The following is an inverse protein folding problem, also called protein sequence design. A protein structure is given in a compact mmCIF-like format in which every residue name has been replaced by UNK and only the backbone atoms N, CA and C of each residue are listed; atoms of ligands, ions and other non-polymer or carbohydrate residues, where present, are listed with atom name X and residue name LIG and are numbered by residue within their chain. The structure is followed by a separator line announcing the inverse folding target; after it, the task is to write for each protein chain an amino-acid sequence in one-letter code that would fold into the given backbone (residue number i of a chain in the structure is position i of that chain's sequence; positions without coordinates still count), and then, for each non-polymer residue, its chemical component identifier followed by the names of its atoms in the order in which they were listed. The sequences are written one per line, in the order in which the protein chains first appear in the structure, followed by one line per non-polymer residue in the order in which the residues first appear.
data_IF_834619030122
#
_entry.id   IF_834619030122
#
_cell.length_a   1.000
_cell.length_b   1.000
_cell.length_c   1.000
_cell.angle_alpha   90.00
_cell.angle_beta   90.00
_cell.angle_gamma   90.00
#
_symmetry.space_group_name_H-M   'P 1'
#
loop_
_entity.id
_entity.type
_entity.pdbx_description
1 polymer ?
#
# COMPACT_ATOMS: atom_id res chain seq x y z
N UNK A 1 -4.33 1.64 -17.42
CA UNK A 1 -5.62 2.88 -17.96
C UNK A 1 -7.11 3.06 -16.70
N UNK A 2 -6.84 3.13 -16.13
CA UNK A 2 -8.19 3.92 -15.34
C UNK A 2 -7.85 5.22 -14.19
N UNK A 3 -6.31 4.60 -13.52
CA UNK A 3 -6.20 5.66 -12.52
C UNK A 3 -5.84 6.87 -12.65
N UNK A 4 -5.13 7.22 -13.49
CA UNK A 4 -5.28 9.00 -14.03
C UNK A 4 -6.52 9.85 -14.15
N UNK A 5 -7.69 9.02 -14.77
CA UNK A 5 -9.17 9.47 -14.91
C UNK A 5 -9.38 9.31 -13.74
N UNK A 6 -9.31 9.08 -12.74
CA UNK A 6 -10.19 8.23 -11.50
C UNK A 6 -8.85 9.84 -10.19
N UNK A 7 -7.91 9.87 -10.22
CA UNK A 7 -7.48 11.30 -9.95
C UNK A 7 -7.78 12.32 -10.45
N UNK A 8 -8.04 12.58 -11.41
CA UNK A 8 -8.84 13.86 -12.16
C UNK A 8 -10.05 13.95 -11.77
N UNK A 9 -11.02 12.68 -11.56
CA UNK A 9 -12.38 12.88 -10.72
C UNK A 9 -12.04 13.21 -9.42
N UNK A 10 -11.21 13.02 -8.78
CA UNK A 10 -10.63 13.34 -6.94
C UNK A 10 -10.29 14.53 -7.00
N UNK A 11 -9.29 15.19 -7.61
CA UNK A 11 -9.61 16.57 -7.70
C UNK A 11 -10.51 17.35 -8.24
N UNK A 12 -10.98 16.81 -8.94
CA UNK A 12 -12.74 18.03 -9.43
C UNK A 12 -13.24 17.78 -8.16
N UNK A 13 -13.70 16.40 -7.66
CA UNK A 13 -14.50 16.16 -6.21
C UNK A 13 -14.53 17.12 -5.23
N UNK A 14 -12.85 17.86 -4.82
CA UNK A 14 -12.31 18.26 -3.66
C UNK A 14 -12.86 19.80 -4.30
N UNK A 15 -12.56 20.05 -5.38
CA UNK A 15 -13.08 21.48 -5.34
C UNK A 15 -14.60 21.73 -5.28
N UNK A 16 -15.92 20.45 -5.71
CA UNK A 16 -16.64 21.11 -6.14
C UNK A 16 -17.12 20.34 -4.01
N UNK A 17 -16.35 20.19 -2.83
CA UNK A 17 -16.72 20.23 -1.28
C UNK A 17 -16.31 21.65 -0.95
N UNK A 18 -16.23 22.37 -1.59
CA UNK A 18 -15.73 23.75 -1.51
C UNK A 18 -17.06 24.47 -1.53
N UNK A 19 -18.16 24.11 -1.94
CA UNK A 19 -19.33 24.40 -2.37
C UNK A 19 -20.57 24.46 -1.32
N UNK A 20 -19.77 23.48 -0.45
CA UNK A 20 -21.07 23.22 0.85
C UNK A 20 -21.74 22.04 0.89
N UNK A 21 -21.00 20.61 -0.12
CA UNK A 21 -21.95 19.74 -0.26
C UNK A 21 -21.39 18.31 0.69
N UNK A 22 -20.70 18.65 1.61
CA UNK A 22 -20.11 17.89 2.59
C UNK A 22 -19.95 15.88 2.21
N UNK A 23 -21.50 15.88 2.57
CA UNK A 23 -22.15 14.88 2.91
C UNK A 23 -21.97 13.74 1.18
N UNK A 24 -22.77 14.09 -0.15
CA UNK A 24 -22.31 13.75 -1.37
C UNK A 24 -21.09 13.17 -1.47
N UNK A 25 -20.09 14.30 -0.79
CA UNK A 25 -18.54 14.00 -1.41
C UNK A 25 -18.16 12.92 -0.88
N UNK A 26 -18.29 12.53 0.54
CA UNK A 26 -18.16 11.67 1.10
C UNK A 26 -18.45 10.42 0.83
N UNK A 27 -20.00 10.30 0.03
CA UNK A 27 -20.48 9.21 -0.58
C UNK A 27 -19.86 9.21 -1.40
N UNK A 28 -19.57 9.86 -2.48
CA UNK A 28 -18.81 10.08 -4.05
C UNK A 28 -17.30 9.45 -3.73
N UNK A 29 -16.93 9.71 -2.46
CA UNK A 29 -15.34 9.54 -2.06
C UNK A 29 -15.19 7.97 -1.87
N UNK A 30 -15.97 7.29 -0.92
CA UNK A 30 -16.31 5.98 -0.65
C UNK A 30 -16.57 4.67 -1.73
N UNK A 31 -17.83 5.22 -2.39
CA UNK A 31 -17.87 5.03 -4.00
C UNK A 31 -16.82 4.75 -4.92
N UNK A 32 -16.00 5.96 -5.11
CA UNK A 32 -14.82 5.58 -5.68
C UNK A 32 -13.74 4.79 -4.74
N UNK A 33 -13.52 4.70 -3.52
CA UNK A 33 -12.62 3.41 -2.83
C UNK A 33 -13.34 2.48 -3.29
N UNK A 34 -14.95 1.89 -3.19
CA UNK A 34 -14.87 0.65 -3.44
C UNK A 34 -14.38 0.10 -4.92
N UNK A 35 -14.48 1.15 -5.76
CA UNK A 35 -14.50 1.20 -7.83
C UNK A 35 -13.12 1.07 -7.60
N UNK A 36 -12.24 1.55 -7.13
CA UNK A 36 -10.62 1.39 -6.84
C UNK A 36 -10.47 -0.20 -6.57
N UNK A 37 -11.01 -0.14 -5.44
CA UNK A 37 -11.22 -1.63 -4.93
C UNK A 37 -11.37 -2.82 -5.88
N UNK A 38 -12.38 -2.77 -6.64
CA UNK A 38 -13.05 -3.84 -7.37
C UNK A 38 -11.91 -3.72 -8.52
N UNK A 39 -11.10 -3.04 -9.30
CA UNK A 39 -10.11 -2.00 -9.76
C UNK A 39 -9.14 -3.18 -9.63
N UNK A 40 -8.65 -3.17 -8.78
CA UNK A 40 -7.56 -3.46 -7.96
C UNK A 40 -7.61 -5.65 -8.31
N UNK A 41 -9.09 -5.77 -7.32
CA UNK A 41 -9.14 -7.20 -7.08
C UNK A 41 -9.20 -8.00 -7.97
N UNK A 42 -9.97 -7.26 -9.40
CA UNK A 42 -9.86 -8.00 -10.90
C UNK A 42 -8.18 -7.66 -11.23
N UNK A 43 -7.40 -7.28 -10.64
CA UNK A 43 -6.07 -7.11 -11.50
C UNK A 43 -5.39 -8.11 -10.99
N UNK A 44 -5.76 -8.63 -9.50
CA UNK A 44 -5.61 -9.50 -8.65
C UNK A 44 -5.41 -10.69 -9.16
N UNK A 45 -6.75 -11.13 -10.05
CA UNK A 45 -7.10 -11.83 -10.45
C UNK A 45 -6.28 -11.98 -11.21
N UNK A 46 -5.51 -11.36 -12.44
CA UNK A 46 -4.73 -11.52 -13.41
C UNK A 46 -3.58 -11.78 -12.86
N UNK A 47 -3.11 -11.01 -11.71
CA UNK A 47 -1.76 -11.28 -10.85
C UNK A 47 -1.44 -13.05 -11.32
N UNK A 48 -2.10 -13.86 -10.41
CA UNK A 48 -2.40 -14.81 -9.55
C UNK A 48 -1.86 -15.85 -10.66
N UNK A 49 -2.33 -15.45 -11.97
CA UNK A 49 -1.94 -16.34 -13.21
C UNK A 49 -0.21 -15.99 -13.68
N UNK A 50 -0.32 -15.17 -12.93
CA UNK A 50 1.45 -14.67 -13.27
C UNK A 50 2.19 -13.17 -12.78
N UNK A 51 3.39 -14.13 -11.83
CA UNK A 51 3.57 -13.06 -11.04
C UNK A 51 4.27 -12.15 -11.53
N UNK A 52 4.92 -12.67 -12.34
CA UNK A 52 6.48 -11.94 -12.97
C UNK A 52 5.57 -10.94 -13.71
N UNK A 53 4.62 -10.71 -14.14
CA UNK A 53 3.66 -9.94 -14.63
C UNK A 53 3.58 -8.90 -13.16
N UNK A 54 3.57 -8.90 -11.96
CA UNK A 54 2.73 -8.03 -11.45
C UNK A 54 4.85 -7.50 -10.73
N UNK A 55 5.76 -8.25 -10.36
CA UNK A 55 6.52 -7.19 -10.03
C UNK A 55 7.01 -6.50 -11.12
N UNK A 56 7.35 -6.84 -12.31
CA UNK A 56 8.21 -5.94 -13.47
C UNK A 56 7.29 -5.08 -14.45
N UNK A 57 5.94 -5.22 -13.83
CA UNK A 57 5.20 -3.86 -14.50
C UNK A 57 3.89 -3.86 -13.55
N UNK A 58 3.15 -4.07 -13.06
CA UNK A 58 1.58 -3.49 -12.26
C UNK A 58 2.06 -2.95 -11.16
N UNK A 59 2.96 -3.62 -10.30
CA UNK A 59 3.49 -2.81 -8.76
C UNK A 59 3.96 -1.54 -8.69
N UNK A 60 4.94 -1.76 -10.09
CA UNK A 60 5.94 -0.36 -10.69
C UNK A 60 5.00 0.74 -11.00
N UNK A 61 3.77 0.10 -12.08
CA UNK A 61 2.93 1.16 -12.04
C UNK A 61 1.90 1.93 -11.57
N UNK A 62 1.03 0.72 -10.40
CA UNK A 62 0.21 1.29 -9.06
C UNK A 62 0.78 2.31 -8.37
N UNK A 63 2.39 2.17 -7.65
CA UNK A 63 3.13 2.38 -7.20
C UNK A 63 3.32 4.28 -8.10
N UNK A 64 3.89 4.46 -9.15
CA UNK A 64 3.58 5.71 -9.37
C UNK A 64 3.02 6.40 -9.52
N UNK A 65 1.60 6.31 -10.05
CA UNK A 65 0.58 6.88 -10.14
C UNK A 65 -0.20 6.47 -8.70
N UNK A 66 0.25 5.89 -7.65
CA UNK A 66 -0.58 6.92 -6.35
C UNK A 66 0.31 7.88 -5.79
N UNK A 67 2.12 8.02 -6.51
CA UNK A 67 2.75 9.04 -5.92
C UNK A 67 2.01 10.40 -6.69
N UNK A 68 1.86 9.93 -7.94
CA UNK A 68 1.18 11.01 -8.63
C UNK A 68 -0.02 11.85 -8.40
N UNK A 69 -0.62 11.09 -7.26
CA UNK A 69 -2.56 11.44 -6.30
C UNK A 69 -1.75 13.00 -5.67
N UNK A 70 -0.50 12.93 -5.64
CA UNK A 70 0.13 14.31 -4.51
C UNK A 70 -1.49 14.72 -3.64
N UNK A 71 -1.62 13.48 -2.85
CA UNK A 71 -2.95 13.62 -1.75
C UNK A 71 -2.21 12.89 -0.75
N UNK A 72 -2.41 13.14 0.11
CA UNK A 72 -1.73 12.58 1.45
C UNK A 72 -2.94 11.46 1.75
N UNK A 73 -4.16 12.08 1.84
CA UNK A 73 -5.40 11.03 1.70
C UNK A 73 -5.35 10.17 1.04
N UNK A 74 -5.70 10.09 -0.09
CA UNK A 74 -5.43 9.40 -1.16
C UNK A 74 -4.17 8.44 -1.37
N UNK A 75 -2.98 8.83 -1.43
CA UNK A 75 -1.93 7.72 -1.16
C UNK A 75 -2.05 6.94 0.00
N UNK A 76 -2.19 7.06 1.50
CA UNK A 76 -2.24 6.18 2.49
C UNK A 76 -3.49 5.03 2.36
N UNK A 77 -4.50 5.66 1.51
CA UNK A 77 -5.82 4.85 1.01
C UNK A 77 -5.60 3.73 0.20
N UNK A 78 -4.50 4.24 -1.13
CA UNK A 78 -4.10 3.35 -2.41
C UNK A 78 -3.05 2.42 -1.68
N UNK A 79 -2.35 2.78 -1.01
CA UNK A 79 -1.04 1.85 -0.48
C UNK A 79 -1.34 0.97 0.51
N UNK A 80 -2.60 1.40 1.17
CA UNK A 80 -3.76 0.28 2.44
C UNK A 80 -3.90 -0.73 1.18
N UNK A 81 -4.50 -0.06 0.73
CA UNK A 81 -5.58 -1.16 -0.75
C UNK A 81 -4.51 -1.86 -1.41
N UNK A 82 -2.93 -1.55 -2.24
CA UNK A 82 -2.68 -2.49 -3.03
C UNK A 82 -2.19 -3.48 -1.70
N UNK A 83 -1.58 -3.51 -1.02
CA UNK A 83 -0.98 -4.26 0.25
C UNK A 83 -1.96 -5.61 0.37
N UNK A 84 -3.57 -5.25 1.08
CA UNK A 84 -4.38 -6.17 0.99
C UNK A 84 -4.86 -6.52 -0.46
N UNK A 85 -5.01 -6.37 -1.02
CA UNK A 85 -5.51 -6.99 -2.63
C UNK A 85 -5.07 -8.02 -3.49
N UNK A 86 -3.47 -7.67 -3.06
CA UNK A 86 -2.42 -9.07 -3.53
C UNK A 86 -1.97 -9.64 -3.03
N UNK A 87 -1.70 -10.47 -3.16
CA UNK A 87 -0.74 -12.09 -1.98
C UNK A 87 -0.03 -11.63 -1.53
N UNK A 88 -0.06 -11.99 -0.50
CA UNK A 88 1.06 -11.67 0.82
C UNK A 88 2.17 -11.98 0.51
N UNK A 89 2.75 -13.08 -0.03
CA UNK A 89 3.90 -13.78 -0.54
C UNK A 89 4.25 -12.65 -1.82
N UNK A 90 3.88 -12.14 -2.45
CA UNK A 90 4.39 -10.57 -3.31
C UNK A 90 4.56 -9.67 -2.87
N UNK A 91 3.69 -9.50 -2.07
CA UNK A 91 3.76 -8.04 -1.20
C UNK A 91 4.99 -8.05 -0.38
N UNK A 92 5.58 -9.28 0.11
CA UNK A 92 6.48 -9.51 0.98
C UNK A 92 7.58 -9.46 -0.03
N UNK A 93 8.02 -10.46 -0.78
CA UNK A 93 8.89 -10.25 -1.74
C UNK A 93 9.10 -8.79 -1.98
N UNK A 94 8.33 -7.87 -2.68
CA UNK A 94 8.50 -6.79 -3.27
C UNK A 94 8.46 -5.50 -1.97
N UNK A 95 8.66 -5.73 -0.72
CA UNK A 95 9.14 -5.01 0.56
C UNK A 95 9.64 -3.81 -0.14
N UNK A 96 11.14 -3.78 -0.20
CA UNK A 96 12.41 -3.14 -0.60
C UNK A 96 11.41 -2.30 -1.81
N UNK A 97 11.03 -2.73 -2.81
CA UNK A 97 10.37 -2.00 -3.41
C UNK A 97 9.28 -0.81 -2.95
N UNK A 98 8.18 -1.45 -1.87
CA UNK A 98 7.34 -0.69 -1.58
C UNK A 98 7.88 0.47 -0.63
N UNK A 99 8.90 -0.19 0.27
CA UNK A 99 9.22 1.26 1.33
C UNK A 99 10.26 2.16 0.80
N UNK A 100 11.19 1.82 -0.52
CA UNK A 100 11.14 2.82 -1.46
C UNK A 100 10.85 3.99 -2.47
N UNK A 101 9.53 3.39 -2.95
CA UNK A 101 8.82 4.12 -3.34
C UNK A 101 7.66 5.05 -2.05
N UNK A 102 7.57 4.46 -1.07
CA UNK A 102 6.88 5.31 0.23
C UNK A 102 7.79 6.92 0.53
N UNK A 103 9.17 6.85 0.66
CA UNK A 103 9.90 7.72 0.93
C UNK A 103 9.91 8.42 -0.08
N UNK A 104 9.24 8.83 -1.84
CA UNK A 104 8.60 9.36 -2.28
C UNK A 104 7.57 10.37 -2.03
N UNK A 105 6.75 9.72 -1.52
CA UNK A 105 5.17 10.42 -1.28
C UNK A 105 5.46 11.34 -0.52
N UNK A 106 4.02 12.00 -0.15
CA UNK A 106 3.85 12.97 0.60
C UNK A 106 4.84 13.17 1.64
N UNK A 107 5.06 14.33 2.46
CA UNK A 107 5.90 14.67 3.83
C UNK A 107 5.04 13.94 4.93
N UNK A 108 3.62 14.11 4.18
CA UNK A 108 2.60 14.00 5.88
C UNK A 108 2.41 12.52 5.41
N UNK A 109 2.67 11.83 4.82
CA UNK A 109 2.29 10.69 4.74
C UNK A 109 2.39 9.67 6.09
N UNK A 110 1.31 8.96 6.60
CA UNK A 110 1.32 8.07 7.82
C UNK A 110 2.23 7.62 7.72
N UNK A 111 3.23 6.99 8.04
CA UNK A 111 4.29 6.20 7.34
C UNK A 111 3.94 5.03 8.86
N UNK A 112 3.70 5.40 9.64
CA UNK A 112 3.50 4.35 10.91
C UNK A 112 2.32 3.30 10.91
N UNK A 113 1.29 4.03 10.21
CA UNK A 113 -0.09 3.26 9.63
C UNK A 113 0.66 2.18 8.82
N UNK A 114 1.25 2.54 7.88
CA UNK A 114 1.52 1.86 6.41
C UNK A 114 2.59 0.92 7.02
N UNK A 115 3.10 0.67 7.66
CA UNK A 115 4.73 -0.07 8.82
C UNK A 115 3.60 -1.10 9.24
N UNK A 116 2.38 -0.94 10.36
CA UNK A 116 1.70 -1.73 10.75
C UNK A 116 0.83 -2.35 10.25
N UNK A 117 0.46 -2.12 8.96
CA UNK A 117 -0.33 -2.64 7.98
C UNK A 117 0.37 -3.80 7.19
N UNK A 118 2.13 -3.55 7.00
CA UNK A 118 2.09 -4.21 6.38
C UNK A 118 3.23 -5.29 7.08
N UNK A 119 3.41 -4.94 8.68
CA UNK A 119 3.49 -6.13 9.27
C UNK A 119 2.44 -7.03 9.66
N UNK A 120 1.30 -6.60 10.01
CA UNK A 120 0.25 -7.09 10.15
C UNK A 120 -0.06 -8.50 9.17
N UNK A 121 0.26 -7.87 7.80
CA UNK A 121 0.19 -8.65 6.58
C UNK A 121 1.36 -9.79 6.63
N UNK A 122 2.18 -9.45 7.18
CA UNK A 122 3.64 -10.50 7.37
C UNK A 122 3.46 -11.53 8.48
N UNK A 123 2.61 -10.94 9.57
CA UNK A 123 2.76 -11.84 10.70
C UNK A 123 1.24 -12.95 10.37
N UNK A 124 1.00 -12.62 9.20
CA UNK A 124 -0.48 -13.10 8.94
C UNK A 124 0.05 -14.29 7.93
N UNK A 125 1.31 -13.99 7.09
CA UNK A 125 1.45 -14.89 5.99
C UNK A 125 2.47 -16.04 7.22
N UNK A 126 3.77 -16.19 7.92
CA UNK A 126 3.99 -16.61 8.64
C UNK A 126 3.43 -17.36 9.61
N UNK A 127 2.10 -16.61 10.17
CA UNK A 127 1.10 -17.90 10.63
C UNK A 127 0.07 -18.77 9.61
N UNK A 128 0.26 -18.31 8.28
CA UNK A 128 -0.44 -20.08 7.38
C UNK A 128 0.89 -20.36 6.98
N UNK A 129 2.10 -20.30 7.01
CA UNK A 129 2.88 -21.32 6.32
C UNK A 129 2.73 -22.30 7.00
N UNK A 130 2.92 -23.76 6.13
CA UNK A 130 3.11 -24.97 6.48
C UNK A 130 4.68 -25.04 6.32
N UNK A 131 4.91 -25.70 7.78
CA UNK A 131 6.45 -25.91 7.68
C UNK A 131 7.64 -26.72 7.03
N UNK A 132 7.02 -26.20 5.85
CA UNK A 132 7.78 -27.03 4.40
C UNK A 132 8.68 -25.61 3.97
N UNK A 133 7.93 -24.22 4.10
CA UNK A 133 8.30 -23.55 3.06
C UNK A 133 9.48 -22.85 4.16
N UNK A 134 10.81 -22.99 4.12
CA UNK A 134 11.57 -22.21 5.63
C UNK A 134 12.37 -21.25 4.53
N UNK A 135 12.25 -20.93 3.25
CA UNK A 135 13.07 -20.14 2.74
C UNK A 135 12.85 -18.84 2.60
N UNK A 136 11.42 -18.43 2.03
CA UNK A 136 10.70 -17.45 2.60
C UNK A 136 10.36 -16.94 3.89
N UNK A 137 10.27 -17.59 4.64
CA UNK A 137 10.05 -17.37 6.29
C UNK A 137 11.49 -16.61 7.00
N UNK A 138 12.67 -16.88 6.27
CA UNK A 138 13.85 -16.50 6.71
C UNK A 138 13.72 -15.25 6.71
N UNK A 139 13.65 -14.75 5.28
CA UNK A 139 13.52 -13.45 4.96
C UNK A 139 12.65 -12.32 5.64
N UNK A 140 11.27 -13.07 5.86
CA UNK A 140 10.46 -11.94 6.41
C UNK A 140 11.01 -11.76 7.94
N UNK A 141 11.54 -12.87 8.64
CA UNK A 141 12.08 -12.72 10.16
C UNK A 141 13.58 -12.02 9.90
N UNK A 142 14.25 -11.89 8.76
CA UNK A 142 15.29 -10.69 8.64
C UNK A 142 14.84 -9.44 8.31
N UNK A 143 13.76 -9.33 8.28
CA UNK A 143 13.05 -7.80 7.71
C UNK A 143 12.48 -7.55 9.02
N UNK A 144 11.87 -8.07 10.01
CA UNK A 144 11.40 -8.04 11.28
C UNK A 144 12.41 -8.01 12.20
N UNK A 145 13.56 -8.64 12.51
CA UNK A 145 14.56 -8.68 13.15
C UNK A 145 15.04 -7.05 12.63
N UNK A 146 15.18 -6.60 11.80
CA UNK A 146 16.26 -5.29 10.93
C UNK A 146 15.27 -4.20 11.21
N UNK A 147 13.84 -4.21 11.01
CA UNK A 147 13.14 -3.40 11.92
C UNK A 147 12.71 -3.20 13.38
N UNK A 148 13.08 -4.26 13.77
CA UNK A 148 12.78 -4.03 15.14
C UNK A 148 13.92 -3.90 15.92
N UNK A 149 14.98 -4.07 15.74
CA UNK A 149 16.64 -3.43 15.43
C UNK A 149 16.52 -1.97 15.41
N UNK A 150 15.99 -1.47 14.13
CA UNK A 150 15.49 0.32 14.23
C UNK A 150 14.94 0.50 15.11
N UNK A 151 13.97 0.03 15.64
CA UNK A 151 13.01 0.51 16.76
C UNK A 151 14.14 0.19 18.18
N UNK A 152 14.50 -0.72 18.49
CA UNK A 152 15.38 -0.78 19.43
C UNK A 152 16.20 1.17 19.43
N UNK A 153 16.42 1.24 18.25
CA UNK A 153 17.62 2.86 18.23
C UNK A 153 17.06 3.74 18.23
N UNK A 154 15.77 3.80 18.11
CA UNK A 154 15.00 4.99 18.30
C UNK A 154 14.98 5.52 19.69
N UNK A 155 14.43 4.43 20.51
CA UNK A 155 14.38 4.43 22.11
C UNK A 155 15.69 4.89 22.51
N UNK A 156 16.77 5.05 21.96
CA UNK A 156 17.66 5.85 22.77
C UNK A 156 18.41 7.16 22.42
N UNK A 157 17.42 7.76 21.32
CA UNK A 157 17.62 9.09 20.37
C UNK A 157 16.08 10.09 20.82
N UNK A 158 15.48 9.66 21.81
CA UNK A 158 14.51 10.31 23.09
C UNK A 158 14.57 10.22 24.32
N UNK A 159 15.83 9.72 24.96
CA UNK A 159 16.03 9.97 26.32
C UNK A 159 16.93 10.20 26.22
N UNK A 160 17.14 11.84 26.31
CA UNK A 160 18.61 12.81 26.79
C UNK A 160 18.38 14.44 26.42
#
# INVERSE_FOLDING_TARGET
LNFGLMNQMWVRLAHHAADGFYSTYADLHDRLKLFIHFCLNRLSDLVDIDPKLYESKILPALLDETILCANRQSQEILMILILKTFDEELNISQGNLLFKKISRMCTDFDYLKFVSEFFALAQRYIHILPQSAAESGAFVKSIYDKICGLCSRTKKCHGG
#
